data_IF_783599450752
#
_entry.id   IF_783599450752
#
_cell.length_a   1.000
_cell.length_b   1.000
_cell.length_c   1.000
_cell.angle_alpha   90.00
_cell.angle_beta   90.00
_cell.angle_gamma   90.00
#
_symmetry.space_group_name_H-M   'P 1'
#
loop_
_entity.id
_entity.type
_entity.pdbx_description
1 polymer ?
#
# COMPACT_ATOMS: atom_id res chain seq x y z
N UNK A 1 -12.49 22.44 4.78
CA UNK A 1 -12.60 20.65 4.31
C UNK A 1 -11.16 20.80 4.71
N UNK A 2 -10.83 19.49 5.44
CA UNK A 2 -9.44 19.07 5.86
C UNK A 2 -9.43 17.55 5.07
N UNK A 3 -8.75 16.90 4.73
CA UNK A 3 -8.62 15.67 4.30
C UNK A 3 -8.09 14.97 5.60
N UNK A 4 -8.59 13.74 5.82
CA UNK A 4 -8.45 12.85 6.63
C UNK A 4 -7.08 11.81 5.65
N UNK A 5 -5.71 12.42 6.10
CA UNK A 5 -4.68 11.24 5.19
C UNK A 5 -4.02 10.62 5.84
N UNK A 6 -4.39 10.00 7.27
CA UNK A 6 -4.40 8.68 7.41
C UNK A 6 -5.37 7.76 7.11
N UNK A 7 -6.43 7.99 6.95
CA UNK A 7 -7.40 7.24 6.84
C UNK A 7 -7.50 7.17 4.94
N UNK A 8 -6.75 8.14 4.30
CA UNK A 8 -6.32 8.15 2.70
C UNK A 8 -5.42 7.22 2.89
N UNK A 9 -4.64 7.03 3.37
CA UNK A 9 -3.00 6.18 3.39
C UNK A 9 -3.54 5.09 3.78
N UNK A 10 -3.83 4.86 4.85
CA UNK A 10 -4.90 3.09 5.13
C UNK A 10 -5.59 2.42 3.77
N UNK A 11 -6.80 3.36 3.10
CA UNK A 11 -7.41 2.57 2.25
C UNK A 11 -6.16 2.70 0.91
N UNK A 12 -5.27 3.78 0.97
CA UNK A 12 -4.54 3.14 -0.61
C UNK A 12 -3.42 1.70 0.15
N UNK A 13 -2.97 1.87 0.97
CA UNK A 13 -1.93 0.62 1.32
C UNK A 13 -3.05 -0.56 0.84
N UNK A 14 -4.69 -0.67 1.37
CA UNK A 14 -5.69 -1.37 1.76
C UNK A 14 -5.73 -2.25 0.40
N UNK A 15 -5.72 -1.14 -1.07
CA UNK A 15 -6.11 -1.29 -1.89
C UNK A 15 -4.40 -1.87 -2.65
N UNK A 16 -3.49 -1.33 -2.23
CA UNK A 16 -2.37 -2.10 -2.85
C UNK A 16 -2.42 -3.94 -3.14
N UNK A 17 -3.08 -4.24 -1.72
CA UNK A 17 -2.84 -5.53 -1.67
C UNK A 17 -3.26 -6.45 -2.83
N UNK A 18 -4.48 -5.85 -3.69
CA UNK A 18 -5.38 -6.06 -4.78
C UNK A 18 -4.14 -6.20 -6.38
N UNK A 19 -3.41 -5.67 -6.02
CA UNK A 19 -2.36 -5.53 -7.25
C UNK A 19 -0.81 -5.91 -6.89
N UNK A 20 -0.62 -6.72 -5.75
CA UNK A 20 0.24 -7.51 -5.17
C UNK A 20 0.55 -8.69 -6.46
N UNK A 21 1.60 -8.70 -6.43
CA UNK A 21 2.63 -9.66 -7.09
C UNK A 21 3.62 -10.21 -6.45
N UNK A 22 4.14 -11.16 -6.46
CA UNK A 22 4.90 -12.35 -5.89
C UNK A 22 6.55 -11.75 -6.99
N UNK A 23 7.60 -11.25 -6.02
CA UNK A 23 8.93 -10.77 -6.64
C UNK A 23 9.94 -11.75 -5.81
N UNK A 24 9.73 -12.63 -5.40
CA UNK A 24 10.50 -13.25 -4.20
C UNK A 24 12.40 -13.02 -3.98
N UNK A 25 12.50 -13.09 -3.06
CA UNK A 25 11.60 -13.23 -1.41
C UNK A 25 10.75 -12.39 -1.34
N UNK A 26 9.92 -11.08 -2.25
CA UNK A 26 9.56 -10.24 -1.81
C UNK A 26 8.01 -9.66 -2.03
N UNK A 27 7.25 -9.18 -1.80
CA UNK A 27 6.08 -8.72 -2.19
C UNK A 27 5.93 -6.94 -3.00
N UNK A 28 5.55 -7.11 -4.50
CA UNK A 28 5.21 -6.10 -5.28
C UNK A 28 4.32 -5.40 -5.27
N UNK A 29 3.59 -4.48 -5.56
CA UNK A 29 1.74 -3.61 -5.93
C UNK A 29 2.25 -2.44 -6.85
N UNK A 30 1.78 -2.94 -7.87
CA UNK A 30 1.47 -1.56 -8.97
C UNK A 30 1.31 -0.03 -8.34
N UNK A 31 1.88 0.64 -8.49
CA UNK A 31 1.67 1.80 -7.57
C UNK A 31 0.74 3.45 -8.29
N UNK A 32 -0.36 2.55 -9.26
CA UNK A 32 -0.92 3.63 -9.66
C UNK A 32 -2.08 4.21 -8.75
N UNK A 33 -1.76 4.60 -7.76
CA UNK A 33 -2.01 5.64 -6.83
C UNK A 33 -1.76 7.12 -6.77
N UNK A 34 -2.88 7.98 -5.52
CA UNK A 34 -2.26 9.02 -5.27
C UNK A 34 -0.66 9.34 -4.41
N UNK A 35 -0.16 10.21 -5.33
CA UNK A 35 1.23 10.13 -4.90
C UNK A 35 1.46 10.67 -3.69
N UNK A 36 1.00 11.55 -3.44
CA UNK A 36 0.80 11.75 -2.38
C UNK A 36 1.09 10.68 -0.93
N UNK A 37 -0.03 10.10 -0.90
CA UNK A 37 -0.57 9.03 0.00
C UNK A 37 0.50 7.71 -0.21
N UNK A 38 1.63 7.57 -1.38
CA UNK A 38 2.35 7.04 -1.29
C UNK A 38 3.40 7.51 -1.12
N UNK A 39 3.92 8.52 -1.02
CA UNK A 39 5.20 9.33 -0.39
C UNK A 39 4.97 9.16 1.25
N UNK A 40 3.78 9.55 1.76
CA UNK A 40 3.62 8.90 3.04
C UNK A 40 3.67 7.66 3.60
N UNK A 41 3.38 6.60 2.82
CA UNK A 41 3.27 5.58 2.92
C UNK A 41 4.99 5.12 2.94
N UNK A 42 5.77 5.31 1.93
CA UNK A 42 6.99 5.80 1.99
C UNK A 42 7.38 5.63 3.83
N UNK A 43 7.29 7.10 4.08
CA UNK A 43 7.77 7.60 4.84
C UNK A 43 7.26 6.71 6.64
N UNK A 44 6.18 6.39 6.54
CA UNK A 44 6.03 5.08 7.22
C UNK A 44 6.70 4.21 7.19
N UNK A 45 7.28 3.94 6.60
CA UNK A 45 7.97 2.66 6.14
C UNK A 45 7.16 1.09 5.77
N UNK A 46 6.15 1.39 5.01
CA UNK A 46 5.37 0.53 4.72
C UNK A 46 5.83 0.01 3.15
N UNK A 47 6.09 1.08 2.38
CA UNK A 47 6.30 0.85 0.98
C UNK A 47 8.01 1.31 0.49
N UNK A 48 8.70 0.57 -0.57
CA UNK A 48 9.80 1.11 -0.76
C UNK A 48 9.98 2.69 -1.21
N UNK A 49 10.55 3.67 -2.10
CA UNK A 49 10.12 4.43 -2.70
C UNK A 49 9.62 4.77 -3.60
N UNK A 50 8.75 5.63 -4.06
CA UNK A 50 7.59 5.67 -4.63
C UNK A 50 8.46 6.35 -5.99
N UNK A 51 9.24 7.24 -5.57
CA UNK A 51 9.93 7.80 -6.85
C UNK A 51 10.88 7.11 -7.63
N UNK A 52 10.47 6.28 -8.16
CA UNK A 52 11.23 5.89 -9.27
C UNK A 52 10.98 5.10 -10.69
N UNK A 53 11.63 4.74 -11.13
CA UNK A 53 11.27 4.41 -12.78
C UNK A 53 10.63 3.04 -13.09
N UNK A 54 10.64 2.53 -11.88
CA UNK A 54 9.47 1.27 -11.82
C UNK A 54 8.00 1.34 -11.62
N UNK A 55 7.50 0.75 -12.32
CA UNK A 55 6.08 0.89 -11.82
C UNK A 55 5.23 0.73 -10.48
N UNK A 56 6.25 -0.15 -9.93
CA UNK A 56 5.81 -1.06 -8.58
C UNK A 56 6.86 -0.79 -7.86
N UNK A 57 6.15 -0.86 -6.84
CA UNK A 57 6.66 -0.21 -5.27
C UNK A 57 7.15 -1.89 -4.43
N UNK A 58 8.20 -1.91 -3.38
CA UNK A 58 8.40 -3.19 -2.58
C UNK A 58 7.31 -2.79 -1.79
N UNK A 59 6.38 -4.02 -1.23
CA UNK A 59 6.13 -3.67 0.18
C UNK A 59 7.36 -4.16 1.49
N UNK A 60 7.36 -3.66 2.03
CA UNK A 60 7.76 -4.16 3.54
C UNK A 60 7.38 -5.01 4.10
N UNK A 61 7.77 -5.99 4.81
CA UNK A 61 7.05 -7.01 5.67
C UNK A 61 6.31 -6.36 6.77
N UNK A 62 6.45 -5.32 7.46
CA UNK A 62 5.84 -4.25 7.91
C UNK A 62 4.53 -3.88 6.86
N UNK A 63 4.72 -3.67 5.86
CA UNK A 63 3.62 -2.93 4.88
C UNK A 63 2.53 -4.01 4.25
N UNK A 64 3.31 -5.20 3.98
CA UNK A 64 2.78 -6.30 3.65
C UNK A 64 1.99 -6.82 4.93
N UNK A 65 1.70 -7.15 5.81
CA UNK A 65 1.38 -7.26 6.78
C UNK A 65 -0.35 -6.45 6.98
N UNK A 66 0.52 -5.00 7.07
CA UNK A 66 -0.52 -4.29 7.67
C UNK A 66 -1.67 -3.82 6.42
N UNK A 67 -0.92 -3.96 4.71
CA UNK A 67 -2.19 -3.97 3.89
C UNK A 67 -2.65 -5.02 3.84
N UNK A 68 -2.69 -6.54 4.06
CA UNK A 68 -3.26 -7.46 4.38
C UNK A 68 -4.57 -7.21 4.91
N UNK A 69 -3.90 -6.82 6.73
CA UNK A 69 -5.30 -6.51 7.53
C UNK A 69 -6.24 -5.54 7.44
N UNK A 70 -5.63 -4.62 6.52
CA UNK A 70 -6.58 -3.34 6.15
C UNK A 70 -7.79 -4.04 5.36
N UNK A 71 -7.42 -4.63 4.35
CA UNK A 71 -7.74 -5.33 3.11
C UNK A 71 -9.12 -6.13 3.88
N UNK A 72 -8.61 -6.87 5.05
CA UNK A 72 -9.51 -7.60 5.55
C UNK A 72 -10.79 -7.10 5.93
N UNK A 73 -9.77 -6.28 6.66
CA UNK A 73 -11.49 -5.37 7.48
C UNK A 73 -12.20 -4.76 6.85
N UNK A 74 -11.79 -4.06 6.18
CA UNK A 74 -12.34 -2.93 4.90
C UNK A 74 -12.78 -3.39 3.33
N UNK A 75 -12.78 -4.49 3.10
CA UNK A 75 -12.89 -4.69 1.47
C UNK A 75 -13.06 -6.17 1.98
N UNK A 76 -13.09 -7.11 2.72
CA UNK A 76 -13.75 -8.54 2.88
C UNK A 76 -15.12 -8.50 2.78
N UNK A 77 -15.72 -9.12 2.34
CA UNK A 77 -17.46 -9.84 2.74
C UNK A 77 -17.55 -10.64 3.10
N UNK A 78 -18.05 -10.78 4.34
CA UNK A 78 -17.90 -11.93 5.18
C UNK A 78 -19.29 -12.34 5.00
N UNK A 79 -19.74 -13.61 4.68
CA UNK A 79 -20.61 -14.32 4.38
C UNK A 79 -20.85 -15.28 5.15
#
# INVERSE_FOLDING_TARGET
MELNEEKIDDMVLALLYLTTFEDKPRLRAWKGHDWDALGRLHQKNYISDPATKAKSVLLTEAGAKRSRELFEKYFMKWV
#
